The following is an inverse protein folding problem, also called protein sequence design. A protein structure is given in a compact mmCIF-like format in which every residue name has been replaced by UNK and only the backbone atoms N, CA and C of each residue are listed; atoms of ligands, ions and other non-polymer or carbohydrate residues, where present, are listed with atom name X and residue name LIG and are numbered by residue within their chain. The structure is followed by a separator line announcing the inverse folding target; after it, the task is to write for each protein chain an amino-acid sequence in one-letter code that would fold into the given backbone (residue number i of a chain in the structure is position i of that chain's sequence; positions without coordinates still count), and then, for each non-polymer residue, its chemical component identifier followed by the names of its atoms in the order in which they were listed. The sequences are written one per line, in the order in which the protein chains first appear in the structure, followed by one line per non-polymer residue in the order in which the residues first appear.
data_IF_877877739499
#
_entry.id   IF_877877739499
#
_cell.length_a   1.000
_cell.length_b   1.000
_cell.length_c   1.000
_cell.angle_alpha   90.00
_cell.angle_beta   90.00
_cell.angle_gamma   90.00
#
_symmetry.space_group_name_H-M   'P 1'
#
loop_
_entity.id
_entity.type
_entity.pdbx_description
1 polymer ?
#
# COMPACT_ATOMS: atom_id res chain seq x y z
N UNK A 1 3.98 10.39 -6.20
CA UNK A 1 4.11 9.13 -4.53
C UNK A 1 2.15 9.52 -3.88
N UNK A 2 1.52 10.32 -3.40
CA UNK A 2 0.56 10.71 -2.77
C UNK A 2 -0.57 9.53 -3.19
N UNK A 3 -0.44 8.79 -4.49
CA UNK A 3 -1.67 8.36 -4.81
C UNK A 3 -1.51 7.23 -4.58
N UNK A 4 -0.21 6.89 -4.81
CA UNK A 4 0.60 4.68 -4.53
C UNK A 4 0.26 4.61 -2.91
N UNK A 5 0.42 6.04 -2.33
CA UNK A 5 0.19 5.23 -0.69
C UNK A 5 -1.13 5.93 -0.30
N UNK A 6 -2.10 6.05 -0.66
CA UNK A 6 -3.75 6.13 -0.92
C UNK A 6 -3.72 4.90 -1.25
N UNK A 7 -3.62 4.54 -2.52
CA UNK A 7 -3.46 2.81 -3.53
C UNK A 7 -3.29 1.69 -1.87
N UNK A 8 -2.11 2.34 -1.67
CA UNK A 8 -1.70 1.01 -0.60
C UNK A 8 -2.40 0.76 0.98
N UNK A 9 -2.97 2.45 1.52
CA UNK A 9 -4.10 2.32 2.28
C UNK A 9 -5.79 1.91 2.27
N UNK A 10 -5.62 1.29 1.03
CA UNK A 10 -7.14 0.59 0.90
C UNK A 10 -7.38 -0.61 1.40
N UNK A 11 -6.23 -1.17 2.26
CA UNK A 11 -6.52 -2.25 2.68
C UNK A 11 -5.58 -2.24 3.84
N UNK A 12 -6.00 -2.60 5.18
CA UNK A 12 -4.91 -2.76 6.22
C UNK A 12 -4.66 -4.12 6.54
N UNK A 13 -5.08 -5.09 5.76
CA UNK A 13 -5.03 -6.58 6.41
C UNK A 13 -3.83 -6.65 5.26
N UNK A 14 -2.63 -7.48 5.53
CA UNK A 14 -1.69 -8.27 5.41
C UNK A 14 -1.80 -9.03 3.89
N UNK A 15 -3.49 -9.89 3.86
CA UNK A 15 -3.92 -10.69 3.12
C UNK A 15 -4.72 -10.34 1.66
N UNK A 16 -5.40 -9.10 2.13
CA UNK A 16 -6.16 -8.53 0.74
C UNK A 16 -5.41 -7.80 0.03
N UNK A 17 -5.25 -7.83 -1.06
CA UNK A 17 -4.85 -6.74 -2.17
C UNK A 17 -4.99 -5.69 -1.95
N UNK A 18 -4.53 -4.29 -2.10
CA UNK A 18 -5.19 -2.72 -2.08
C UNK A 18 -5.83 -2.54 -3.56
N UNK A 19 -5.83 -3.81 -4.73
CA UNK A 19 -5.72 -3.64 -5.71
C UNK A 19 -7.34 -4.38 -5.67
N UNK A 20 -7.71 -4.76 -5.31
CA UNK A 20 -9.13 -5.61 -5.22
C UNK A 20 -9.64 -5.24 -5.06
N UNK A 21 -10.69 -5.43 -6.34
CA UNK A 21 -11.57 -4.32 -6.83
C UNK A 21 -11.89 -3.01 -7.12
N UNK A 22 -10.75 -2.69 -7.71
CA UNK A 22 -10.31 -0.51 -7.18
C UNK A 22 -11.41 -0.77 -8.71
N UNK A 23 -11.62 -1.45 -9.83
CA UNK A 23 -12.04 -0.78 -10.66
C UNK A 23 -13.69 -0.81 -10.29
N UNK A 24 -14.27 -1.08 -9.35
CA UNK A 24 -15.74 -1.58 -8.91
C UNK A 24 -16.00 -0.19 -7.85
N UNK A 25 -14.76 0.72 -7.05
CA UNK A 25 -14.90 1.82 -6.37
C UNK A 25 -14.72 2.78 -7.16
N UNK A 26 -15.45 3.81 -8.04
CA UNK A 26 -15.39 4.86 -8.96
C UNK A 26 -15.58 6.06 -8.12
N UNK A 27 -16.10 6.39 -6.87
CA UNK A 27 -15.41 7.54 -6.33
C UNK A 27 -13.49 7.71 -5.86
N UNK A 28 -13.02 6.61 -5.59
CA UNK A 28 -11.98 6.13 -5.04
C UNK A 28 -10.76 6.94 -6.27
N UNK A 29 -11.09 6.28 -7.54
CA UNK A 29 -10.23 6.49 -9.02
C UNK A 29 -10.69 7.91 -9.43
N UNK A 30 -11.80 8.60 -9.27
CA UNK A 30 -12.46 9.85 -9.06
C UNK A 30 -11.61 11.20 -8.62
N UNK A 31 -11.61 10.49 -7.07
CA UNK A 31 -10.97 11.46 -6.14
C UNK A 31 -9.35 11.27 -6.64
N UNK A 32 -8.53 9.83 -6.94
CA UNK A 32 -7.36 9.89 -7.15
C UNK A 32 -6.45 10.86 -8.60
N UNK A 33 -7.44 10.61 -9.60
CA UNK A 33 -7.93 11.45 -10.81
C UNK A 33 -7.38 12.99 -10.44
N UNK A 34 -8.47 13.41 -9.59
CA UNK A 34 -8.84 15.14 -9.56
C UNK A 34 -7.50 15.18 -8.47
N UNK A 35 -6.92 14.45 -7.43
CA UNK A 35 -5.73 15.07 -6.90
C UNK A 35 -4.58 15.16 -7.87
N UNK A 36 -4.65 14.00 -9.53
CA UNK A 36 -3.36 14.12 -9.73
C UNK A 36 -3.55 15.44 -10.97
N UNK A 37 -4.89 15.30 -11.37
CA UNK A 37 -5.03 16.98 -12.24
C UNK A 37 -4.70 18.46 -11.24
N UNK A 38 -5.07 18.13 -10.06
CA UNK A 38 -4.48 19.64 -9.06
C UNK A 38 -3.66 19.61 -8.85
N UNK A 39 -2.77 18.38 -9.02
CA UNK A 39 -1.18 18.70 -8.58
C UNK A 39 -0.46 18.99 -10.20
N UNK A 40 -1.19 18.39 -11.31
CA UNK A 40 -0.22 19.48 -12.41
C UNK A 40 -1.12 20.32 -12.77
N UNK A 41 -1.70 21.36 -12.59
CA UNK A 41 -2.36 22.73 -12.19
C UNK A 41 -1.21 23.36 -11.34
N UNK A 42 -0.81 23.49 -10.34
CA UNK A 42 -0.14 23.58 -8.99
C UNK A 42 0.80 23.79 -9.60
N UNK A 43 1.44 22.46 -10.34
CA UNK A 43 3.03 22.84 -10.57
C UNK A 43 2.89 23.56 -12.18
N UNK A 44 2.18 23.78 -13.00
CA UNK A 44 2.80 24.08 -14.14
C UNK A 44 1.77 26.07 -13.96
N UNK A 45 0.87 26.35 -13.55
CA UNK A 45 0.20 27.22 -13.49
C UNK A 45 0.45 28.73 -11.90
N UNK A 46 0.55 27.45 -10.97
CA UNK A 46 0.81 28.33 -9.67
C UNK A 46 2.08 28.90 -9.10
N UNK A 47 2.80 28.56 -10.12
CA UNK A 47 4.42 28.29 -9.19
C UNK A 47 4.97 30.02 -8.49
N UNK A 48 4.03 30.91 -8.76
CA UNK A 48 4.35 31.98 -7.91
C UNK A 48 3.60 32.57 -6.57
N UNK A 49 2.29 31.17 -6.54
CA UNK A 49 1.43 31.49 -4.95
C UNK A 49 2.24 30.34 -4.37
N UNK A 50 2.27 29.04 -4.75
CA UNK A 50 2.82 28.16 -4.06
C UNK A 50 4.74 27.72 -3.69
N UNK A 51 5.35 28.95 -4.32
CA UNK A 51 6.40 28.54 -4.68
C UNK A 51 6.92 27.33 -5.18
N UNK A 52 6.33 26.95 -6.47
CA UNK A 52 6.68 25.53 -6.91
C UNK A 52 7.61 25.79 -8.52
N UNK A 53 8.38 24.55 -8.52
CA UNK A 53 9.04 24.93 -10.03
C UNK A 53 8.22 24.07 -11.16
N UNK A 54 8.33 24.41 -12.33
CA UNK A 54 7.67 22.92 -13.26
C UNK A 54 8.72 21.91 -13.78
N UNK A 55 8.17 20.88 -13.47
CA UNK A 55 9.00 19.38 -13.46
C UNK A 55 9.12 19.05 -14.57
N UNK A 56 10.80 19.17 -14.90
CA UNK A 56 10.90 18.57 -16.41
C UNK A 56 10.43 17.22 -16.20
N UNK A 57 10.28 16.65 -17.93
CA UNK A 57 9.80 15.10 -18.44
C UNK A 57 10.55 13.98 -17.33
N UNK A 58 11.88 14.64 -17.67
CA UNK A 58 12.71 13.42 -16.15
C UNK A 58 12.71 13.13 -14.96
N UNK A 59 11.89 14.68 -14.40
CA UNK A 59 12.11 14.32 -12.84
C UNK A 59 10.50 14.06 -12.72
N UNK A 60 9.33 13.92 -13.72
CA UNK A 60 8.50 13.62 -13.89
C UNK A 60 8.47 11.82 -13.79
N UNK A 61 9.13 11.45 -14.57
CA UNK A 61 9.58 10.08 -14.77
C UNK A 61 10.19 9.19 -13.89
N UNK A 62 10.92 9.90 -13.08
CA UNK A 62 11.53 9.59 -11.89
C UNK A 62 10.59 9.47 -11.05
N UNK A 63 9.92 10.56 -10.56
CA UNK A 63 8.87 10.98 -9.81
C UNK A 63 7.56 9.38 -9.82
N UNK A 64 7.06 9.05 -11.12
CA UNK A 64 6.43 8.12 -11.14
C UNK A 64 7.09 6.55 -10.61
N UNK A 65 8.29 6.55 -11.66
CA UNK A 65 8.91 5.34 -10.91
C UNK A 65 9.44 5.17 -9.22
N UNK A 66 9.81 6.28 -8.52
CA UNK A 66 9.44 5.70 -7.49
C UNK A 66 8.09 5.71 -6.72
N UNK A 67 7.05 6.17 -7.64
CA UNK A 67 5.60 5.49 -6.98
C UNK A 67 5.28 4.26 -7.01
N UNK A 68 5.97 3.96 -8.55
CA UNK A 68 5.89 2.21 -8.87
C UNK A 68 6.42 1.57 -7.99
N UNK A 69 7.45 1.65 -7.55
CA UNK A 69 8.54 1.59 -6.55
C UNK A 69 8.03 1.13 -5.11
N UNK A 70 7.28 2.36 -4.60
CA UNK A 70 6.61 2.30 -3.68
C UNK A 70 4.75 1.32 -3.25
N UNK A 71 4.58 1.35 -4.23
CA UNK A 71 3.63 0.24 -4.85
C UNK A 71 4.24 -1.53 -4.58
N UNK A 72 5.53 -1.42 -5.26
CA UNK A 72 6.02 -3.01 -5.00
C UNK A 72 6.53 -3.34 -3.49
N UNK A 73 7.00 -2.77 -3.10
CA UNK A 73 7.90 -2.34 -2.15
C UNK A 73 6.63 -2.59 -0.54
N UNK A 74 5.44 -1.82 -0.73
CA UNK A 74 4.64 -2.30 0.01
C UNK A 74 3.64 -3.71 0.27
N UNK A 75 3.88 -4.51 -1.21
CA UNK A 75 3.70 -5.64 -1.91
C UNK A 75 4.38 -6.55 -1.21
N UNK A 76 5.78 -6.24 -0.70
CA UNK A 76 6.97 -7.05 -0.29
C UNK A 76 6.61 -7.19 1.34
N UNK A 77 6.79 -5.55 2.16
CA UNK A 77 6.34 -6.30 3.34
C UNK A 77 5.15 -6.86 3.77
N UNK A 78 4.11 -6.39 2.87
CA UNK A 78 2.70 -7.67 3.39
C UNK A 78 2.72 -8.88 3.30
N UNK A 79 3.40 -9.66 2.01
CA UNK A 79 4.11 -10.88 1.96
C UNK A 79 4.76 -11.77 3.18
N UNK A 80 5.57 -10.52 3.49
CA UNK A 80 6.57 -10.92 5.02
C UNK A 80 5.62 -11.22 6.09
N UNK A 81 5.03 -10.30 6.51
CA UNK A 81 3.96 -9.85 7.32
C UNK A 81 2.94 -11.14 7.87
N UNK A 82 2.76 -11.63 6.04
CA UNK A 82 1.96 -12.92 5.99
C UNK A 82 2.30 -14.00 6.90
N UNK A 83 3.84 -14.40 6.06
CA UNK A 83 4.84 -15.36 6.31
C UNK A 83 4.96 -15.28 8.17
N UNK A 84 5.34 -14.17 8.80
CA UNK A 84 5.54 -14.05 9.92
C UNK A 84 4.14 -14.51 10.53
N UNK A 85 2.79 -13.82 10.24
CA UNK A 85 1.31 -14.69 11.14
C UNK A 85 1.44 -16.00 10.69
N UNK A 86 1.22 -16.56 10.01
CA UNK A 86 1.81 -18.26 9.43
C UNK A 86 2.43 -18.76 10.26
N UNK A 87 3.54 -18.41 10.92
CA UNK A 87 4.71 -18.93 11.53
C UNK A 87 4.48 -19.20 13.05
N UNK A 88 3.57 -17.99 13.36
CA UNK A 88 3.18 -17.42 14.66
C UNK A 88 2.18 -18.42 14.72
N UNK A 89 1.18 -18.91 14.45
CA UNK A 89 -0.24 -19.08 14.20
C UNK A 89 0.14 -21.14 14.35
N UNK A 90 1.21 -21.25 13.61
CA UNK A 90 1.83 -22.52 13.74
C UNK A 90 2.07 -23.04 14.63
N UNK A 91 3.41 -22.17 15.93
CA UNK A 91 3.56 -22.30 17.18
C UNK A 91 2.63 -22.36 18.06
N UNK A 92 1.41 -21.72 17.78
CA UNK A 92 0.74 -21.36 18.92
C UNK A 92 -0.30 -22.97 18.64
N UNK A 93 -0.52 -23.27 17.58
CA UNK A 93 -0.85 -24.54 17.58
C UNK A 93 -0.20 -26.07 17.78
N UNK A 94 1.32 -25.85 17.91
CA UNK A 94 1.80 -27.06 18.44
C UNK A 94 1.81 -26.59 19.92
N UNK A 95 1.73 -25.68 20.73
CA UNK A 95 2.05 -25.31 21.94
C UNK A 95 0.52 -26.22 22.66
N UNK A 96 -0.50 -25.73 21.95
CA UNK A 96 -1.87 -26.04 22.37
C UNK A 96 -1.98 -28.01 22.34
N UNK A 97 -1.54 -28.35 21.14
CA UNK A 97 -1.24 -29.92 21.21
C UNK A 97 -0.55 -30.61 21.86
N UNK A 98 0.67 -29.97 22.34
CA UNK A 98 1.32 -30.36 23.73
C UNK A 98 0.84 -30.13 24.93
N UNK A 99 0.16 -29.29 25.12
CA UNK A 99 -0.95 -28.80 26.41
C UNK A 99 -1.89 -30.05 26.26
N UNK A 100 -2.75 -30.29 25.45
CA UNK A 100 -3.75 -31.18 25.64
C UNK A 100 -3.58 -32.57 25.84
N UNK A 101 -2.00 -33.07 25.13
CA UNK A 101 -1.33 -34.31 25.63
C UNK A 101 -1.26 -34.75 26.94
N UNK A 102 -0.27 -33.73 27.52
CA UNK A 102 0.29 -33.54 29.17
C UNK A 102 -0.89 -33.65 30.05
N UNK A 103 -2.60 -33.27 29.49
CA UNK A 103 -3.94 -33.38 30.54
C UNK A 103 -4.44 -34.84 30.54
N UNK A 104 -4.37 -35.63 29.08
CA UNK A 104 -4.66 -36.63 28.89
C UNK A 104 -4.35 -37.86 29.72
N UNK A 105 -2.81 -37.86 29.94
CA UNK A 105 -1.82 -38.79 30.95
C UNK A 105 -2.21 -38.31 32.10
N UNK A 106 -3.02 -37.77 32.81
CA UNK A 106 -3.36 -37.41 34.14
C UNK A 106 -4.28 -38.04 34.40
#
# INVERSE_FOLDING_TARGET
MVVATQINARSLSSRVSPFLNIKRNNYFIGVNVAVLVCQLFVMQKFNLVFRTQALTINEWTVSIILAALLLVYMAVIRRLENYWEDQRIARWNSSLAHSRASTTQA
#
